data_IF_618860980367
#
_entry.id   IF_618860980367
#
_cell.length_a   1.000
_cell.length_b   1.000
_cell.length_c   1.000
_cell.angle_alpha   90.00
_cell.angle_beta   90.00
_cell.angle_gamma   90.00
#
_symmetry.space_group_name_H-M   'P 1'
#
loop_
_entity.id
_entity.type
_entity.pdbx_description
1 polymer ?
#
# COMPACT_ATOMS: atom_id res chain seq x y z
N UNK A 1 19.89 18.09 -23.30
CA UNK A 1 20.29 16.74 -24.20
C UNK A 1 20.21 15.36 -23.29
N UNK A 2 19.47 14.45 -23.96
CA UNK A 2 19.85 13.62 -25.32
C UNK A 2 18.21 13.14 -26.14
N UNK A 3 18.41 13.23 -27.45
CA UNK A 3 16.92 12.45 -27.81
C UNK A 3 18.02 11.01 -28.36
N UNK A 4 17.51 10.20 -27.76
CA UNK A 4 18.06 8.81 -28.41
C UNK A 4 17.05 8.57 -29.89
N UNK A 5 18.02 8.88 -31.08
CA UNK A 5 17.20 8.03 -32.49
C UNK A 5 17.40 6.48 -31.82
N UNK A 6 16.58 5.78 -32.12
CA UNK A 6 15.76 4.19 -32.30
C UNK A 6 15.29 3.97 -34.01
N UNK A 7 15.97 3.50 -34.82
CA UNK A 7 15.93 3.79 -36.33
C UNK A 7 15.36 2.13 -36.30
N UNK A 8 14.34 1.65 -36.70
CA UNK A 8 14.33 0.13 -37.32
C UNK A 8 13.28 -0.36 -36.29
N UNK A 9 12.18 -1.36 -36.57
CA UNK A 9 11.80 -2.29 -37.27
C UNK A 9 11.10 -1.97 -38.90
N UNK A 10 11.48 -2.43 -40.11
CA UNK A 10 10.38 -2.21 -40.88
C UNK A 10 9.18 -3.32 -40.73
N UNK A 11 8.07 -3.12 -40.40
CA UNK A 11 7.05 -3.02 -40.49
C UNK A 11 5.64 -2.50 -40.68
N UNK A 12 5.29 -2.07 -42.02
CA UNK A 12 3.98 -2.09 -42.37
C UNK A 12 2.90 -1.13 -40.95
N UNK A 13 3.58 -0.26 -40.80
CA UNK A 13 2.47 0.97 -39.70
C UNK A 13 1.33 1.84 -40.11
N UNK A 14 0.32 1.77 -39.74
CA UNK A 14 -0.49 2.37 -40.42
C UNK A 14 -0.61 3.74 -40.02
N UNK A 15 -0.67 5.08 -40.73
CA UNK A 15 -0.33 6.26 -40.17
C UNK A 15 -1.38 6.85 -40.00
N UNK A 16 -2.69 6.18 -39.63
CA UNK A 16 -3.62 7.31 -39.08
C UNK A 16 -3.20 7.52 -37.85
N UNK A 17 -3.25 8.85 -36.98
CA UNK A 17 -3.42 9.22 -35.55
C UNK A 17 -3.89 8.00 -34.60
N UNK A 18 -3.22 7.31 -33.95
CA UNK A 18 -3.65 6.81 -33.04
C UNK A 18 -3.89 5.44 -33.19
N UNK A 19 -3.51 5.07 -34.87
CA UNK A 19 -4.53 3.84 -34.46
C UNK A 19 -3.64 2.49 -34.52
N UNK A 20 -4.13 1.17 -33.72
CA UNK A 20 -3.07 0.03 -33.38
C UNK A 20 -3.07 -0.88 -33.92
N UNK A 21 -4.07 -0.93 -35.63
CA UNK A 21 -4.03 -1.58 -36.22
C UNK A 21 -2.58 -2.33 -36.85
N UNK A 22 -1.60 -2.06 -36.49
CA UNK A 22 -0.44 -2.56 -36.61
C UNK A 22 0.04 -3.70 -36.70
N UNK A 23 -0.77 -4.47 -35.68
CA UNK A 23 -0.41 -5.93 -34.99
C UNK A 23 -1.08 -7.40 -35.63
N UNK A 24 -1.82 -7.45 -36.83
CA UNK A 24 -2.55 -8.55 -37.07
C UNK A 24 -1.57 -8.59 -38.25
N UNK A 25 -1.80 -9.83 -38.76
CA UNK A 25 -0.55 -10.29 -39.62
C UNK A 25 -1.16 -10.47 -41.33
N UNK A 26 -2.67 -10.07 -40.90
CA UNK A 26 -3.98 -10.31 -42.33
C UNK A 26 -4.66 -9.45 -42.68
N UNK A 27 -4.12 -7.57 -42.48
CA UNK A 27 -4.66 -6.50 -42.92
C UNK A 27 -3.94 -5.83 -44.23
N UNK A 28 -5.10 -5.70 -44.78
CA UNK A 28 -4.99 -5.14 -46.33
C UNK A 28 -4.13 -3.05 -45.80
N UNK A 29 -3.50 -2.78 -46.69
CA UNK A 29 -2.45 -1.75 -46.22
C UNK A 29 -2.02 -0.99 -47.81
N UNK A 30 -3.60 0.26 -47.81
CA UNK A 30 -3.57 1.50 -48.89
C UNK A 30 -2.60 2.45 -49.13
N UNK A 31 -1.77 2.84 -49.88
CA UNK A 31 -1.22 4.15 -50.29
C UNK A 31 -1.65 5.08 -50.57
N UNK A 32 -1.42 6.15 -50.42
CA UNK A 32 -2.09 7.19 -50.28
C UNK A 32 -2.16 8.10 -51.72
N UNK A 33 -3.14 8.25 -51.98
CA UNK A 33 -3.24 8.97 -53.31
C UNK A 33 -2.55 10.33 -53.47
N UNK A 34 -2.58 10.15 -55.11
CA UNK A 34 -1.07 11.06 -55.91
C UNK A 34 -2.42 12.10 -56.23
N UNK A 35 -3.34 12.00 -56.42
CA UNK A 35 -4.27 13.52 -56.71
C UNK A 35 -3.95 14.30 -54.92
N UNK A 36 -3.44 15.42 -55.23
CA UNK A 36 -3.78 16.58 -54.36
C UNK A 36 -4.86 16.93 -53.62
N UNK A 37 -5.82 16.74 -54.47
CA UNK A 37 -7.76 17.08 -54.00
C UNK A 37 -7.78 16.16 -52.90
N UNK A 38 -7.80 14.73 -53.50
CA UNK A 38 -7.94 13.61 -52.88
C UNK A 38 -6.88 13.37 -51.20
N UNK A 39 -5.89 13.92 -51.83
CA UNK A 39 -4.80 13.67 -50.68
C UNK A 39 -5.48 14.42 -49.21
N UNK A 40 -5.32 16.08 -49.82
CA UNK A 40 -6.23 16.65 -48.84
C UNK A 40 -7.07 16.20 -47.72
N UNK A 41 -7.98 15.69 -48.06
CA UNK A 41 -8.97 15.07 -47.51
C UNK A 41 -8.92 13.33 -46.58
N UNK A 42 -7.82 12.39 -47.52
CA UNK A 42 -7.58 11.47 -46.63
C UNK A 42 -6.55 12.59 -45.33
N UNK A 43 -6.00 13.43 -46.12
CA UNK A 43 -5.05 14.10 -44.41
C UNK A 43 -6.12 14.31 -43.24
N UNK A 44 -7.23 15.15 -43.90
CA UNK A 44 -8.16 16.23 -43.16
C UNK A 44 -8.90 14.86 -42.06
N UNK A 45 -9.33 13.88 -42.42
CA UNK A 45 -10.13 12.56 -42.07
C UNK A 45 -9.16 11.76 -41.14
N UNK A 46 -7.82 11.78 -41.37
CA UNK A 46 -7.30 10.99 -40.79
C UNK A 46 -6.17 11.51 -39.17
N UNK A 47 -6.96 13.01 -39.09
CA UNK A 47 -6.06 13.90 -38.38
C UNK A 47 -4.88 14.35 -38.14
N UNK A 48 -4.15 14.23 -39.88
CA UNK A 48 -3.11 14.77 -39.88
C UNK A 48 -2.99 16.53 -40.94
N UNK A 49 -3.70 17.10 -40.78
CA UNK A 49 -4.02 18.04 -41.74
C UNK A 49 -2.65 18.79 -42.39
N UNK A 50 -1.36 19.01 -41.25
CA UNK A 50 -0.30 19.64 -41.70
C UNK A 50 0.68 18.28 -42.12
N UNK A 51 0.48 17.32 -42.30
CA UNK A 51 1.73 16.64 -42.36
C UNK A 51 1.72 16.10 -44.16
N UNK A 52 2.81 15.87 -44.48
CA UNK A 52 3.60 15.38 -45.42
C UNK A 52 3.65 14.39 -45.81
N UNK A 53 2.89 12.87 -46.46
CA UNK A 53 2.94 11.41 -46.54
C UNK A 53 4.41 11.16 -46.93
N UNK A 54 5.54 10.33 -46.12
CA UNK A 54 6.51 9.65 -47.11
C UNK A 54 5.82 8.83 -47.93
N UNK A 55 6.34 8.05 -49.02
CA UNK A 55 6.10 7.52 -50.23
C UNK A 55 5.55 5.95 -48.98
N UNK A 56 6.52 5.73 -48.51
CA UNK A 56 5.98 4.25 -47.65
C UNK A 56 5.18 4.31 -46.98
N UNK A 57 4.12 5.86 -46.30
CA UNK A 57 3.22 6.13 -45.54
C UNK A 57 1.86 4.95 -46.56
N UNK A 58 1.38 4.36 -44.98
CA UNK A 58 0.21 3.34 -46.07
C UNK A 58 -1.03 3.57 -44.36
N UNK A 59 -2.21 3.40 -44.97
CA UNK A 59 -3.54 3.34 -44.16
C UNK A 59 -4.42 2.03 -44.38
N UNK A 60 -4.36 1.52 -43.04
CA UNK A 60 -5.14 0.29 -42.87
C UNK A 60 -6.84 0.06 -43.39
N UNK A 61 -7.35 -1.10 -43.82
CA UNK A 61 -8.44 -0.88 -44.19
C UNK A 61 -9.73 -1.04 -43.19
N UNK A 62 -9.27 -0.71 -41.84
CA UNK A 62 -10.23 -0.63 -40.72
C UNK A 62 -10.45 0.93 -41.15
N UNK A 63 -9.91 1.89 -41.61
CA UNK A 63 -10.35 3.16 -41.80
C UNK A 63 -11.46 3.61 -43.36
N UNK A 64 -11.56 2.45 -43.44
CA UNK A 64 -12.81 2.29 -45.31
C UNK A 64 -14.15 1.03 -44.59
N UNK A 65 -15.18 1.94 -45.45
CA UNK A 65 -16.20 1.31 -44.91
C UNK A 65 -16.69 -0.01 -46.11
N UNK A 66 -16.91 -1.30 -45.61
CA UNK A 66 -16.57 -2.58 -46.39
C UNK A 66 -17.44 -2.46 -47.73
N UNK A 67 -17.81 -1.46 -48.38
CA UNK A 67 -18.54 -1.40 -49.80
C UNK A 67 -17.18 -0.58 -50.42
N UNK A 68 -15.82 -0.06 -50.22
CA UNK A 68 -15.18 1.20 -50.94
C UNK A 68 -13.79 0.34 -51.01
N UNK A 69 -13.67 -1.21 -50.70
CA UNK A 69 -12.62 -1.57 -51.31
C UNK A 69 -13.12 -2.89 -51.85
N UNK A 70 -12.48 -2.80 -52.75
CA UNK A 70 -12.87 -3.84 -54.03
C UNK A 70 -11.60 -4.96 -54.06
N UNK A 71 -12.36 -6.30 -54.17
CA UNK A 71 -11.42 -7.30 -53.97
C UNK A 71 -11.90 -8.39 -55.13
N UNK A 72 -10.72 -8.45 -55.94
CA UNK A 72 -10.47 -9.18 -56.84
C UNK A 72 -9.21 -10.06 -57.00
N UNK A 73 -9.21 -10.95 -57.24
CA UNK A 73 -8.47 -12.57 -57.48
C UNK A 73 -7.02 -12.32 -57.39
N UNK A 74 -6.72 -10.92 -56.23
CA UNK A 74 -5.45 -10.32 -55.74
C UNK A 74 -5.77 -9.20 -55.06
N UNK A 75 -4.69 -8.31 -55.15
CA UNK A 75 -4.34 -7.38 -53.90
C UNK A 75 -5.60 -6.65 -53.61
N UNK A 76 -6.23 -6.45 -52.53
CA UNK A 76 -7.24 -5.58 -52.50
C UNK A 76 -7.19 -4.12 -52.74
N UNK A 77 -8.04 -3.35 -53.41
CA UNK A 77 -7.91 -2.14 -54.15
C UNK A 77 -9.16 -0.75 -53.51
N UNK A 78 -8.73 0.66 -53.51
CA UNK A 78 -10.00 1.00 -53.19
C UNK A 78 -10.65 1.28 -54.47
N UNK A 79 -11.82 1.53 -54.48
CA UNK A 79 -12.35 2.55 -55.88
C UNK A 79 -11.97 4.09 -55.62
N UNK A 80 -12.43 4.65 -56.90
CA UNK A 80 -11.53 5.87 -57.35
C UNK A 80 -12.43 7.05 -56.09
N UNK A 81 -11.63 8.36 -55.72
CA UNK A 81 -12.21 8.77 -54.92
C UNK A 81 -12.93 8.30 -53.75
N UNK A 82 -12.35 7.38 -52.63
CA UNK A 82 -12.52 7.11 -51.92
C UNK A 82 -11.68 7.87 -50.72
N UNK A 83 -12.61 8.31 -50.00
CA UNK A 83 -11.77 8.59 -48.41
C UNK A 83 -11.86 8.30 -47.26
N UNK A 84 -10.96 8.16 -46.19
CA UNK A 84 -11.17 7.60 -44.81
C UNK A 84 -12.28 7.94 -44.22
N UNK A 85 -12.91 7.16 -42.92
CA UNK A 85 -14.23 7.87 -42.64
C UNK A 85 -13.24 8.50 -41.39
N UNK A 86 -13.99 9.80 -40.84
CA UNK A 86 -13.19 11.12 -40.19
C UNK A 86 -13.10 10.39 -38.60
N UNK A 87 -11.81 10.38 -38.22
CA UNK A 87 -11.36 10.01 -36.69
C UNK A 87 -12.16 10.54 -35.64
N UNK A 88 -13.19 10.60 -35.04
CA UNK A 88 -12.98 11.45 -33.73
C UNK A 88 -12.14 11.79 -33.03
N UNK A 89 -11.41 13.39 -33.37
CA UNK A 89 -10.59 13.94 -32.67
C UNK A 89 -10.98 14.33 -31.07
N UNK A 90 -11.03 13.45 -30.33
CA UNK A 90 -11.09 13.86 -29.00
C UNK A 90 -9.36 14.36 -28.88
N UNK A 91 -8.77 15.79 -28.87
CA UNK A 91 -7.43 16.62 -28.66
C UNK A 91 -7.34 16.82 -27.31
N UNK A 92 -7.04 15.71 -25.77
CA UNK A 92 -6.26 16.62 -25.44
C UNK A 92 -4.95 17.19 -25.58
N UNK A 93 -4.47 18.35 -24.88
CA UNK A 93 -3.51 18.71 -24.85
C UNK A 93 -2.53 18.44 -23.35
N UNK A 94 -3.15 17.57 -22.99
CA UNK A 94 -2.38 16.94 -21.57
C UNK A 94 -1.34 15.90 -21.49
N UNK A 95 -0.69 15.75 -21.28
CA UNK A 95 0.23 14.59 -21.40
C UNK A 95 -0.05 13.49 -19.89
N UNK A 96 -0.20 12.15 -20.19
CA UNK A 96 -1.03 11.06 -20.13
C UNK A 96 -1.29 10.18 -18.88
N UNK A 97 -1.78 10.39 -18.11
CA UNK A 97 -2.47 9.39 -17.22
C UNK A 97 -4.01 8.74 -17.03
N UNK A 98 -4.03 7.75 -17.59
CA UNK A 98 -5.24 6.46 -17.62
C UNK A 98 -6.84 6.98 -17.85
N UNK A 99 -7.26 7.57 -18.68
CA UNK A 99 -8.03 7.78 -19.55
C UNK A 99 -7.98 6.34 -20.54
N UNK A 100 -7.14 5.67 -20.73
CA UNK A 100 -6.61 4.63 -21.60
C UNK A 100 -7.49 3.42 -20.73
N UNK A 101 -7.81 2.70 -19.78
CA UNK A 101 -8.55 1.57 -19.34
C UNK A 101 -9.79 2.04 -19.10
N UNK A 102 -10.44 2.83 -19.34
CA UNK A 102 -12.05 2.99 -18.94
C UNK A 102 -12.59 3.25 -20.13
N UNK A 103 -11.73 3.53 -21.47
CA UNK A 103 -12.53 3.69 -23.15
C UNK A 103 -12.27 2.58 -23.68
N UNK A 104 -11.72 0.85 -23.03
CA UNK A 104 -11.26 -0.27 -23.72
C UNK A 104 -12.45 -0.44 -23.00
N UNK A 105 -13.50 -0.24 -22.23
CA UNK A 105 -14.68 -1.35 -21.37
C UNK A 105 -15.78 -0.75 -21.83
N UNK A 106 -15.55 0.11 -22.91
CA UNK A 106 -17.10 1.14 -23.07
C UNK A 106 -16.98 1.85 -24.39
N UNK A 107 -16.92 0.55 -25.41
CA UNK A 107 -17.09 1.13 -26.71
C UNK A 107 -18.21 -0.13 -27.66
N UNK A 108 -18.43 -0.30 -26.53
CA UNK A 108 -19.34 -1.49 -27.49
C UNK A 108 -20.89 -1.90 -26.68
N UNK A 109 -21.15 -0.71 -26.20
CA UNK A 109 -22.65 -0.50 -25.70
C UNK A 109 -23.69 0.40 -26.64
N UNK A 110 -23.99 0.73 -27.15
CA UNK A 110 -25.27 1.52 -28.11
C UNK A 110 -26.30 1.55 -26.78
N UNK A 111 -26.30 1.66 -25.62
CA UNK A 111 -27.03 1.74 -24.87
C UNK A 111 -26.37 2.36 -23.43
N UNK A 112 -27.33 3.60 -23.36
CA UNK A 112 -26.95 4.28 -22.48
C UNK A 112 -27.88 3.80 -21.62
N UNK A 113 -26.92 3.08 -20.32
CA UNK A 113 -27.12 3.11 -18.81
C UNK A 113 -26.34 2.35 -18.00
N UNK A 114 -25.12 1.96 -17.36
CA UNK A 114 -24.40 1.57 -16.64
C UNK A 114 -24.43 1.67 -14.91
N UNK A 115 -24.53 0.79 -15.40
CA UNK A 115 -24.33 0.97 -13.20
C UNK A 115 -22.98 0.34 -13.11
N UNK A 116 -22.00 1.33 -12.49
CA UNK A 116 -20.88 0.83 -12.12
C UNK A 116 -20.94 0.51 -10.42
N UNK A 117 -20.73 -0.46 -10.26
CA UNK A 117 -19.66 -1.13 -8.66
C UNK A 117 -19.38 -0.19 -7.71
N UNK A 118 -18.64 0.77 -8.14
CA UNK A 118 -17.24 1.35 -7.43
C UNK A 118 -17.97 3.25 -7.48
N UNK A 119 -19.04 3.49 -8.11
CA UNK A 119 -19.35 5.05 -8.42
C UNK A 119 -20.85 4.93 -8.41
N UNK A 120 -21.56 3.98 -8.11
CA UNK A 120 -23.01 3.87 -8.15
C UNK A 120 -23.20 4.20 -9.72
N UNK A 121 -24.90 4.95 -9.77
CA UNK A 121 -25.53 5.75 -10.86
C UNK A 121 -24.53 6.63 -11.29
N UNK A 122 -24.22 6.00 -12.65
CA UNK A 122 -23.55 7.08 -13.44
C UNK A 122 -23.99 7.51 -14.52
N UNK A 123 -25.04 8.76 -15.00
CA UNK A 123 -25.24 9.69 -15.69
C UNK A 123 -23.67 9.93 -16.55
N UNK A 124 -24.08 9.43 -17.64
CA UNK A 124 -23.16 9.67 -19.01
C UNK A 124 -23.93 10.80 -19.92
N UNK A 125 -23.33 12.18 -19.52
CA UNK A 125 -23.70 13.07 -20.13
C UNK A 125 -24.12 12.95 -21.67
N UNK A 126 -25.76 13.19 -22.44
CA UNK A 126 -25.96 12.87 -23.41
C UNK A 126 -25.55 13.70 -24.70
N UNK A 127 -25.53 15.23 -24.19
CA UNK A 127 -24.49 15.92 -25.06
C UNK A 127 -23.49 16.55 -25.11
N UNK A 128 -22.82 17.47 -26.01
CA UNK A 128 -21.52 17.68 -25.88
C UNK A 128 -21.02 19.19 -24.90
N UNK A 129 -22.55 19.86 -24.84
CA UNK A 129 -22.20 20.76 -23.93
C UNK A 129 -22.17 20.56 -22.29
N UNK A 130 -22.81 19.61 -21.82
CA UNK A 130 -22.58 18.94 -20.54
C UNK A 130 -21.19 18.13 -19.99
N UNK A 131 -20.63 17.51 -21.03
CA UNK A 131 -19.06 17.46 -21.11
C UNK A 131 -18.17 18.26 -21.11
N UNK A 132 -18.70 18.99 -21.67
CA UNK A 132 -17.57 20.31 -21.50
C UNK A 132 -17.41 20.94 -20.42
N UNK A 133 -18.72 21.30 -20.10
CA UNK A 133 -19.12 21.90 -18.80
C UNK A 133 -18.05 21.23 -17.33
N UNK A 134 -18.56 19.51 -17.68
CA UNK A 134 -17.85 18.87 -16.63
C UNK A 134 -15.93 18.82 -16.32
N UNK A 135 -15.25 19.10 -18.12
CA UNK A 135 -13.96 19.08 -18.09
C UNK A 135 -13.76 19.95 -18.37
N UNK A 136 -14.64 21.65 -18.04
CA UNK A 136 -14.01 22.98 -17.37
C UNK A 136 -13.83 22.76 -15.94
N UNK A 137 -15.26 22.70 -15.54
CA UNK A 137 -15.14 22.63 -13.65
C UNK A 137 -13.98 21.28 -13.20
N UNK A 138 -13.42 20.60 -13.86
CA UNK A 138 -12.38 19.28 -13.73
C UNK A 138 -11.12 20.16 -13.60
N UNK A 139 -10.91 21.10 -14.31
CA UNK A 139 -9.61 21.57 -14.94
C UNK A 139 -9.16 22.83 -14.05
N UNK A 140 -10.41 23.50 -13.55
CA UNK A 140 -10.61 24.56 -12.61
C UNK A 140 -10.04 23.71 -11.02
N UNK A 141 -10.60 23.20 -10.74
CA UNK A 141 -10.44 21.82 -10.10
C UNK A 141 -8.85 22.11 -9.17
N UNK A 142 -8.01 21.46 -10.77
CA UNK A 142 -6.77 20.81 -10.74
C UNK A 142 -6.06 22.30 -10.40
N UNK A 143 -6.29 23.07 -11.08
CA UNK A 143 -5.73 24.18 -10.84
C UNK A 143 -5.56 24.79 -9.50
N UNK A 144 -6.69 24.50 -8.97
CA UNK A 144 -6.84 25.36 -7.32
C UNK A 144 -5.72 24.47 -6.69
N UNK A 145 -6.25 23.14 -6.86
CA UNK A 145 -4.97 21.83 -6.39
C UNK A 145 -3.70 22.15 -6.51
N UNK A 146 -3.37 22.48 -7.49
CA UNK A 146 -1.67 23.11 -8.08
C UNK A 146 -1.70 24.39 -7.23
N UNK A 147 -2.40 25.12 -7.00
CA UNK A 147 -2.15 26.22 -6.47
C UNK A 147 -1.96 26.38 -4.60
N UNK A 148 -3.17 25.58 -4.44
CA UNK A 148 -2.60 25.20 -2.83
C UNK A 148 -1.91 24.32 -2.53
N UNK A 149 -1.01 22.98 -3.34
CA UNK A 149 -0.44 22.48 -3.34
C UNK A 149 0.93 23.70 -2.86
N UNK A 150 1.22 24.51 -3.82
CA UNK A 150 2.44 25.32 -4.14
C UNK A 150 2.13 26.21 -2.69
N UNK A 151 1.39 26.53 -2.24
CA UNK A 151 0.88 27.65 -0.92
C UNK A 151 0.89 27.14 0.52
N UNK A 152 1.17 25.38 0.13
CA UNK A 152 1.64 24.36 1.52
C UNK A 152 2.93 24.27 1.14
N UNK A 153 3.29 23.80 0.31
CA UNK A 153 5.04 24.20 0.19
C UNK A 153 5.88 25.37 0.95
N UNK A 154 5.21 26.61 0.18
CA UNK A 154 5.43 28.05 0.81
C UNK A 154 5.22 28.27 2.30
N UNK A 155 4.40 27.92 2.48
CA UNK A 155 4.24 28.05 3.94
C UNK A 155 5.09 27.27 4.80
N UNK A 156 4.85 25.74 4.46
CA UNK A 156 6.16 24.81 5.16
C UNK A 156 7.50 25.24 4.60
N UNK A 157 8.08 26.04 3.83
CA UNK A 157 8.94 26.82 3.99
C UNK A 157 9.23 27.91 4.97
N UNK A 158 8.21 28.66 5.25
CA UNK A 158 8.38 29.87 5.85
C UNK A 158 8.39 29.62 7.40
N UNK A 159 7.81 28.54 7.57
CA UNK A 159 7.97 28.20 8.94
C UNK A 159 9.17 27.19 9.16
N UNK A 160 9.87 26.67 8.26
CA UNK A 160 10.94 26.02 8.52
C UNK A 160 12.45 27.03 8.64
N UNK A 161 11.94 28.61 8.23
CA UNK A 161 12.64 29.40 7.97
C UNK A 161 12.58 30.62 9.36
N UNK A 162 11.53 30.45 10.07
CA UNK A 162 11.12 31.09 11.15
C UNK A 162 11.92 30.67 12.27
N UNK A 163 11.43 28.84 12.60
CA UNK A 163 12.38 28.18 13.54
C UNK A 163 13.84 28.55 12.92
N UNK A 164 14.50 28.72 11.81
CA UNK A 164 15.87 28.47 11.59
C UNK A 164 16.12 30.05 12.19
N UNK A 165 15.51 31.03 12.53
CA UNK A 165 15.97 32.19 12.90
C UNK A 165 15.93 32.44 13.79
N UNK A 166 14.62 32.08 15.34
CA UNK A 166 14.54 32.38 16.19
C UNK A 166 15.59 31.48 16.90
N UNK A 167 16.58 30.35 15.79
CA UNK A 167 17.35 29.18 16.82
C UNK A 167 18.78 30.36 16.68
N UNK A 168 18.85 31.03 15.59
CA UNK A 168 19.95 32.02 15.55
C UNK A 168 20.73 32.94 16.41
N UNK A 169 19.43 33.17 17.51
CA UNK A 169 20.03 33.76 18.80
C UNK A 169 20.35 32.58 19.96
N UNK A 170 19.69 31.92 19.85
CA UNK A 170 20.35 30.74 21.05
C UNK A 170 21.18 29.14 20.39
N UNK A 171 22.16 29.44 20.95
CA UNK A 171 23.24 28.36 20.53
C UNK A 171 22.98 26.85 20.99
N UNK A 172 21.84 26.52 21.32
CA UNK A 172 21.94 25.01 21.99
C UNK A 172 20.62 24.28 21.79
N UNK A 173 19.66 24.94 20.24
CA UNK A 173 18.54 23.99 19.83
C UNK A 173 18.71 23.29 18.41
N UNK A 174 18.81 22.07 18.60
CA UNK A 174 18.36 21.26 17.58
C UNK A 174 17.20 20.97 16.86
N UNK A 175 16.85 21.51 15.47
CA UNK A 175 16.01 21.00 15.08
C UNK A 175 15.22 19.91 14.74
N UNK A 176 14.03 19.33 14.70
CA UNK A 176 13.17 18.29 14.89
C UNK A 176 13.75 17.22 13.93
N UNK A 177 13.55 18.07 12.85
CA UNK A 177 14.17 17.20 11.95
C UNK A 177 16.14 16.99 11.56
N UNK A 178 17.05 17.29 12.47
CA UNK A 178 17.71 16.85 12.47
C UNK A 178 18.10 15.75 14.18
N UNK A 179 17.05 16.00 15.28
CA UNK A 179 16.70 14.91 16.03
C UNK A 179 16.29 14.11 15.36
N UNK A 180 14.87 13.91 14.54
CA UNK A 180 14.78 12.69 13.70
C UNK A 180 16.11 12.26 12.93
N UNK A 181 16.46 12.53 12.23
CA UNK A 181 17.90 12.12 11.55
C UNK A 181 18.63 11.58 12.52
N UNK A 182 19.15 12.63 13.53
CA UNK A 182 20.27 11.26 14.27
C UNK A 182 19.35 10.40 15.25
N UNK A 183 18.29 10.12 15.48
CA UNK A 183 17.97 8.98 16.37
C UNK A 183 17.52 7.72 15.23
N UNK A 184 17.36 8.27 13.77
CA UNK A 184 17.59 7.18 12.54
C UNK A 184 19.61 6.65 12.21
N UNK A 185 19.83 7.83 12.38
CA UNK A 185 21.49 7.31 11.87
C UNK A 185 21.95 6.23 13.52
N UNK A 186 21.44 6.85 14.74
CA UNK A 186 21.99 6.08 15.83
C UNK A 186 21.59 4.92 16.38
N UNK A 187 20.14 4.62 15.47
CA UNK A 187 19.36 3.49 15.67
C UNK A 187 19.97 2.13 14.32
N UNK A 188 20.89 2.98 13.40
CA UNK A 188 21.13 1.89 12.54
C UNK A 188 22.49 1.83 12.40
N UNK A 189 23.46 2.60 13.05
CA UNK A 189 24.53 2.78 13.71
C UNK A 189 25.02 2.09 14.99
N UNK A 190 23.86 2.12 15.69
CA UNK A 190 24.50 2.32 17.34
C UNK A 190 25.08 3.27 18.03
N UNK A 191 25.21 2.98 19.31
CA UNK A 191 25.46 4.07 19.97
C UNK A 191 27.28 4.44 19.78
N UNK A 192 28.26 3.44 19.49
CA UNK A 192 29.55 3.78 19.06
C UNK A 192 29.93 3.85 17.76
N UNK A 193 28.77 3.25 16.36
CA UNK A 193 28.86 3.97 15.29
C UNK A 193 28.26 5.38 15.66
N UNK A 194 27.29 5.59 15.87
CA UNK A 194 26.83 7.32 15.78
C UNK A 194 27.81 8.13 16.74
N UNK A 195 28.57 7.66 17.49
CA UNK A 195 29.74 8.18 17.83
C UNK A 195 30.93 8.60 16.88
N UNK A 196 31.33 7.80 15.96
CA UNK A 196 32.22 7.93 14.79
C UNK A 196 31.61 8.67 13.63
N UNK A 197 30.28 8.89 13.01
CA UNK A 197 29.66 9.64 12.37
C UNK A 197 29.86 11.07 12.65
N UNK A 198 29.64 11.05 14.11
CA UNK A 198 30.12 12.79 14.58
C UNK A 198 31.31 12.81 14.73
N UNK A 199 31.94 11.82 15.00
CA UNK A 199 33.46 12.37 14.73
C UNK A 199 34.06 12.79 13.25
N UNK A 200 33.71 12.21 12.41
CA UNK A 200 33.50 12.34 11.14
C UNK A 200 33.37 13.41 10.61
N UNK A 201 32.11 13.76 10.58
CA UNK A 201 31.37 15.05 10.59
C UNK A 201 31.88 16.07 10.83
N UNK A 202 32.78 16.20 12.49
CA UNK A 202 33.02 17.21 12.64
C UNK A 202 34.39 17.55 12.23
N UNK A 203 35.11 16.17 11.44
CA UNK A 203 36.26 16.56 11.26
C UNK A 203 36.33 17.19 9.26
N UNK A 204 34.83 16.96 8.67
CA UNK A 204 34.92 17.51 7.58
C UNK A 204 34.36 19.32 7.84
N UNK A 205 35.02 19.85 6.85
CA UNK A 205 34.44 21.37 6.76
C UNK A 205 33.48 21.72 5.69
N UNK A 206 32.31 22.33 6.45
CA UNK A 206 31.24 22.70 6.53
C UNK A 206 29.98 21.73 6.42
N UNK A 207 30.39 20.59 7.22
CA UNK A 207 29.21 19.08 7.58
C UNK A 207 28.15 19.88 8.08
N UNK A 208 27.33 19.31 8.02
CA UNK A 208 26.27 19.50 9.22
C UNK A 208 26.10 19.08 10.59
N UNK A 209 25.95 20.23 11.59
CA UNK A 209 26.27 19.39 12.94
C UNK A 209 24.80 19.10 13.43
N UNK A 210 25.34 17.58 14.07
CA UNK A 210 24.37 16.69 14.49
C UNK A 210 24.35 16.99 16.46
N UNK A 211 23.31 16.12 16.70
CA UNK A 211 23.39 16.10 18.30
C UNK A 211 23.93 14.72 18.69
N UNK A 212 24.62 15.38 20.03
CA UNK A 212 24.66 14.21 20.42
C UNK A 212 24.12 13.16 21.15
N UNK A 213 24.97 12.07 21.63
CA UNK A 213 23.48 11.02 22.17
C UNK A 213 22.85 11.54 23.46
N UNK A 214 23.64 12.08 24.01
CA UNK A 214 22.64 12.73 25.15
C UNK A 214 21.77 13.45 24.92
N UNK A 215 21.93 14.38 23.77
CA UNK A 215 20.92 15.61 23.62
C UNK A 215 19.84 14.62 22.64
N UNK A 216 20.32 13.16 21.94
CA UNK A 216 19.12 12.37 21.31
C UNK A 216 18.35 12.09 22.72
N UNK A 217 18.70 11.20 23.61
CA UNK A 217 18.40 10.87 24.40
C UNK A 217 17.28 12.17 25.87
N UNK A 218 17.85 12.76 25.60
CA UNK A 218 16.76 13.91 26.28
C UNK A 218 15.27 14.16 25.00
N UNK A 219 15.59 14.36 24.12
CA UNK A 219 14.80 14.71 23.39
C UNK A 219 13.39 13.48 23.29
N UNK A 220 13.59 12.03 23.45
CA UNK A 220 12.83 11.22 23.63
C UNK A 220 12.67 10.69 24.73
N UNK A 221 13.23 11.34 26.10
CA UNK A 221 12.68 11.11 27.54
C UNK A 221 11.54 11.39 27.51
N UNK A 222 10.83 12.52 26.93
CA UNK A 222 9.21 12.46 27.66
C UNK A 222 8.11 11.47 27.21
N UNK A 223 8.38 10.16 26.34
CA UNK A 223 7.51 9.29 25.85
C UNK A 223 8.54 7.99 26.37
N UNK A 224 7.32 7.66 27.26
CA UNK A 224 7.31 7.12 28.67
C UNK A 224 6.22 5.08 28.18
N UNK A 225 7.54 4.06 27.67
CA UNK A 225 6.75 2.87 27.72
C UNK A 225 7.00 2.04 29.00
N UNK A 226 5.67 2.19 29.80
CA UNK A 226 5.21 1.68 31.03
C UNK A 226 4.91 0.43 31.05
N UNK A 227 4.75 -0.58 31.51
CA UNK A 227 3.92 -1.82 31.25
C UNK A 227 2.17 -1.24 31.59
N UNK A 228 1.81 -2.24 30.30
CA UNK A 228 0.50 -1.94 30.16
C UNK A 228 0.42 -1.33 28.69
N UNK A 229 -0.62 -0.83 28.49
CA UNK A 229 -1.53 -0.68 26.87
C UNK A 229 0.03 0.84 26.43
N UNK A 230 0.07 0.74 25.45
CA UNK A 230 1.71 1.30 24.67
C UNK A 230 0.45 2.55 23.92
N UNK A 231 -0.39 3.29 24.73
CA UNK A 231 -0.88 4.72 24.00
C UNK A 231 0.24 5.39 22.84
N UNK A 232 1.42 5.62 23.36
CA UNK A 232 2.51 6.24 22.50
C UNK A 232 2.50 5.30 21.05
N UNK A 233 2.26 4.57 21.25
CA UNK A 233 2.50 3.62 19.77
C UNK A 233 0.79 3.45 19.33
N UNK A 234 -0.58 3.29 19.59
CA UNK A 234 -1.26 3.12 19.46
C UNK A 234 -1.75 4.61 18.54
N UNK A 235 -1.62 5.64 19.19
CA UNK A 235 -1.86 6.88 18.69
C UNK A 235 -1.17 7.39 17.27
N UNK A 236 -0.05 7.19 17.13
CA UNK A 236 0.26 6.76 15.74
C UNK A 236 -0.03 5.98 14.79
N UNK A 237 -0.29 4.62 15.34
CA UNK A 237 -0.32 3.81 14.54
C UNK A 237 -1.99 4.49 13.69
N UNK A 238 -2.94 4.44 14.65
CA UNK A 238 -4.50 4.94 14.37
C UNK A 238 -4.34 6.16 13.11
N UNK A 239 -3.11 7.11 13.51
CA UNK A 239 -3.24 8.21 12.17
C UNK A 239 -2.63 7.32 11.36
N UNK A 240 -1.67 6.57 11.15
CA UNK A 240 -1.53 5.31 10.14
C UNK A 240 -2.24 4.82 9.42
N UNK A 241 -3.05 4.18 10.28
CA UNK A 241 -4.39 3.55 9.49
C UNK A 241 -5.31 4.40 8.70
N UNK A 242 -5.98 5.32 9.39
CA UNK A 242 -6.43 6.50 8.78
C UNK A 242 -6.09 7.35 7.21
N UNK A 243 -4.37 6.86 7.17
CA UNK A 243 -4.05 7.42 5.67
C UNK A 243 -4.62 6.52 4.63
N UNK A 244 -4.92 5.18 5.03
CA UNK A 244 -5.40 4.04 4.35
C UNK A 244 -6.32 4.34 3.60
N UNK A 245 -6.32 4.18 2.08
CA UNK A 245 -7.33 4.32 1.00
C UNK A 245 -8.45 2.83 1.24
N UNK A 246 -7.43 1.87 1.02
CA UNK A 246 -7.70 0.61 1.07
C UNK A 246 -8.31 0.44 2.47
N UNK A 247 -9.64 -0.41 3.07
CA UNK A 247 -9.72 -0.67 4.03
C UNK A 247 -8.95 -2.23 4.65
N UNK A 248 -8.66 -2.83 3.34
CA UNK A 248 -8.15 -3.88 3.68
C UNK A 248 -6.64 -3.92 4.23
N UNK A 249 -6.11 -2.47 4.15
CA UNK A 249 -5.12 -2.31 4.43
C UNK A 249 -4.39 -2.45 6.05
N UNK A 250 -5.97 -1.75 6.46
CA UNK A 250 -6.32 -1.95 7.97
C UNK A 250 -6.27 -3.43 8.69
N UNK A 251 -5.70 -4.62 7.77
CA UNK A 251 -6.55 -5.87 8.48
C UNK A 251 -5.56 -6.46 9.25
N UNK A 252 -4.82 -6.79 10.37
CA UNK A 252 -4.60 -6.79 11.25
C UNK A 252 -4.58 -8.32 11.96
N UNK A 253 -3.60 -9.46 12.16
CA UNK A 253 -3.57 -10.14 13.52
C UNK A 253 -3.30 -9.69 14.55
N UNK A 254 -3.88 -10.18 15.86
CA UNK A 254 -3.22 -9.83 16.72
C UNK A 254 -2.66 -10.78 17.40
N UNK A 255 -1.22 -10.89 17.79
CA UNK A 255 -0.32 -11.96 18.30
C UNK A 255 -0.01 -11.82 19.74
N UNK A 256 0.24 -12.87 20.62
CA UNK A 256 0.51 -12.50 21.91
C UNK A 256 1.39 -13.84 22.36
N UNK A 257 2.36 -13.90 22.94
CA UNK A 257 3.53 -14.66 23.60
C UNK A 257 4.12 -14.17 24.83
N UNK A 258 4.54 -15.20 25.82
CA UNK A 258 5.04 -15.39 27.01
C UNK A 258 6.59 -15.07 26.87
N UNK A 259 7.61 -14.39 27.25
CA UNK A 259 8.86 -14.09 27.63
C UNK A 259 9.50 -14.41 28.56
N UNK A 260 10.28 -15.74 29.23
CA UNK A 260 10.67 -15.97 30.62
C UNK A 260 12.41 -14.51 30.23
N UNK A 261 11.94 -14.12 31.45
CA UNK A 261 12.95 -13.16 32.14
C UNK A 261 13.57 -13.81 33.81
N UNK A 262 14.62 -12.88 33.60
CA UNK A 262 15.45 -13.16 35.17
C UNK A 262 14.81 -12.04 35.69
N UNK A 263 14.87 -12.92 37.08
CA UNK A 263 14.12 -11.69 38.33
C UNK A 263 15.03 -11.10 38.49
N UNK A 264 14.77 -9.74 38.49
CA UNK A 264 15.26 -8.78 38.68
C UNK A 264 14.54 -7.41 39.08
N UNK A 265 15.25 -6.48 40.16
CA UNK A 265 14.40 -5.57 40.06
C UNK A 265 15.47 -4.34 40.15
N UNK A 266 14.49 -3.26 38.64
CA UNK A 266 15.66 -1.99 38.78
C UNK A 266 15.06 -0.99 38.90
N UNK A 267 15.55 0.14 38.89
CA UNK A 267 15.40 1.77 39.30
C UNK A 267 15.10 2.23 37.49
N UNK A 268 13.41 2.70 37.32
CA UNK A 268 13.62 3.44 35.99
C UNK A 268 13.39 4.76 36.71
N UNK A 269 14.55 5.37 36.20
CA UNK A 269 14.75 6.57 36.47
C UNK A 269 13.97 7.69 35.95
N UNK A 270 13.44 7.46 34.24
CA UNK A 270 12.26 8.21 34.09
C UNK A 270 10.62 7.95 34.49
N UNK A 271 10.72 6.38 34.92
CA UNK A 271 9.37 6.40 35.78
C UNK A 271 9.26 6.67 37.06
N UNK A 272 10.50 6.86 37.82
CA UNK A 272 10.85 7.25 38.79
C UNK A 272 10.33 6.35 40.27
N UNK A 273 10.31 5.02 39.35
CA UNK A 273 9.91 3.85 40.40
C UNK A 273 10.57 2.75 40.48
N UNK A 274 10.44 1.36 41.07
CA UNK A 274 11.31 0.18 40.80
C UNK A 274 9.98 -0.23 39.66
N UNK A 275 11.15 -1.22 39.05
CA UNK A 275 10.49 -1.92 37.84
C UNK A 275 11.14 -3.47 37.77
N UNK A 276 10.20 -4.29 37.59
CA UNK A 276 10.66 -5.80 38.05
C UNK A 276 9.71 -6.55 38.73
N UNK A 277 8.50 -6.00 39.10
CA UNK A 277 7.05 -6.49 39.85
C UNK A 277 6.08 -6.65 38.78
N UNK A 278 5.50 -7.66 39.04
CA UNK A 278 3.85 -8.65 38.17
C UNK A 278 3.03 -6.96 38.19
N UNK A 279 2.11 -7.08 36.93
CA UNK A 279 1.67 -5.94 37.00
C UNK A 279 0.46 -5.89 36.33
N UNK A 280 -0.13 -7.59 35.73
CA UNK A 280 -1.77 -8.18 35.91
C UNK A 280 -1.93 -7.78 36.92
N UNK A 281 -3.36 -7.86 37.89
CA UNK A 281 -4.07 -7.88 38.88
C UNK A 281 -4.08 -9.36 39.25
N UNK A 282 -3.79 -9.10 41.01
CA UNK A 282 -3.69 -10.31 41.94
C UNK A 282 -2.61 -10.75 41.77
N UNK A 283 -1.74 -9.94 41.40
CA UNK A 283 -0.21 -10.27 41.09
C UNK A 283 0.51 -9.18 42.19
N UNK A 284 -0.46 -8.23 42.81
CA UNK A 284 0.49 -6.91 43.39
C UNK A 284 1.53 -7.35 44.26
N UNK A 285 3.15 -6.42 44.04
CA UNK A 285 3.59 -6.59 45.01
C UNK A 285 4.76 -8.09 44.75
N UNK A 286 4.28 -9.26 43.98
CA UNK A 286 5.27 -10.46 43.49
C UNK A 286 6.25 -9.75 42.25
N UNK A 287 7.74 -10.71 42.36
CA UNK A 287 8.58 -10.68 41.57
C UNK A 287 8.08 -11.14 40.10
N UNK A 288 8.38 -10.56 38.96
CA UNK A 288 8.28 -11.11 37.51
C UNK A 288 8.73 -11.64 37.39
N UNK A 289 8.84 -12.91 36.25
CA UNK A 289 9.76 -14.06 35.70
C UNK A 289 9.37 -14.08 34.42
N UNK A 290 8.02 -13.76 33.90
CA UNK A 290 7.73 -13.65 32.46
C UNK A 290 7.04 -12.32 32.18
N UNK A 291 7.61 -11.81 30.74
CA UNK A 291 7.13 -10.80 30.37
C UNK A 291 6.19 -11.62 29.06
N UNK A 292 4.60 -10.77 28.99
CA UNK A 292 3.90 -10.80 28.16
C UNK A 292 3.93 -9.93 27.21
N UNK A 293 4.04 -10.49 26.18
CA UNK A 293 3.42 -9.22 24.46
C UNK A 293 2.82 -9.60 24.17
N UNK A 294 1.97 -8.33 23.44
CA UNK A 294 1.12 -8.13 22.14
C UNK A 294 1.12 -7.41 21.58
N UNK A 295 1.43 -8.23 20.22
CA UNK A 295 2.16 -7.50 18.76
C UNK A 295 0.72 -7.63 17.83
N UNK A 296 1.00 -6.15 17.13
CA UNK A 296 -0.46 -5.88 16.16
C UNK A 296 1.04 -6.06 15.15
N UNK A 297 0.42 -7.09 14.14
CA UNK A 297 0.94 -7.41 12.52
C UNK A 297 -0.18 -7.18 11.66
N UNK A 298 0.47 -6.58 10.27
CA UNK A 298 -0.52 -6.26 9.12
C UNK A 298 -0.33 -7.62 8.46
N UNK A 299 -1.85 -7.63 7.64
CA UNK A 299 -1.60 -9.25 6.77
C UNK A 299 -1.25 -8.67 5.53
N UNK A 300 -1.81 -7.19 5.42
CA UNK A 300 -1.25 -6.97 3.57
C UNK A 300 0.24 -5.69 3.84
N UNK A 301 0.30 -5.16 5.19
CA UNK A 301 1.18 -4.37 5.00
C UNK A 301 2.45 -5.30 6.09
N UNK A 302 3.32 -4.39 6.11
CA UNK A 302 5.50 -4.78 6.58
C UNK A 302 4.51 -3.92 7.95
N UNK A 303 3.82 -4.32 8.94
CA UNK A 303 3.66 -3.98 10.22
C UNK A 303 3.54 -4.91 11.02
N UNK A 304 4.41 -5.02 12.23
CA UNK A 304 4.81 -5.56 13.29
C UNK A 304 5.36 -4.63 14.35
N UNK A 305 4.08 -4.21 15.39
CA UNK A 305 4.17 -2.89 16.25
C UNK A 305 4.48 -4.09 17.78
N UNK A 306 4.85 -3.25 18.53
CA UNK A 306 4.27 -4.39 19.83
C UNK A 306 3.46 -3.38 20.50
N UNK A 307 2.13 -3.68 20.96
CA UNK A 307 0.75 -2.09 21.53
C UNK A 307 0.87 -2.29 22.56
N UNK A 308 1.14 -3.38 23.43
CA UNK A 308 1.43 -3.66 25.07
C UNK A 308 2.00 -4.76 25.32
N UNK A 309 2.61 -4.24 26.61
CA UNK A 309 3.32 -5.71 27.31
C UNK A 309 3.01 -5.34 28.84
N UNK A 310 3.03 -6.72 29.48
CA UNK A 310 3.27 -6.63 30.68
C UNK A 310 3.94 -7.90 31.52
N UNK A 311 4.56 -7.40 32.57
CA UNK A 311 5.88 -8.23 33.76
C UNK A 311 4.39 -9.30 34.54
N UNK A 312 4.72 -10.32 34.52
CA UNK A 312 4.03 -10.97 35.19
C UNK A 312 4.70 -12.39 35.78
N UNK A 313 4.26 -13.21 36.85
CA UNK A 313 4.91 -14.30 37.66
C UNK A 313 4.39 -15.39 36.94
N UNK A 314 5.05 -16.37 36.97
CA UNK A 314 5.04 -17.45 36.04
C UNK A 314 3.86 -18.16 35.95
N UNK A 315 2.36 -18.02 37.13
CA UNK A 315 1.51 -18.37 36.98
C UNK A 315 0.10 -17.12 37.10
N UNK A 316 -0.18 -16.97 36.09
CA UNK A 316 -1.18 -15.75 35.89
C UNK A 316 -2.71 -16.36 35.49
N UNK A 317 -3.65 -15.24 36.25
CA UNK A 317 -4.99 -16.15 36.30
C UNK A 317 -5.53 -15.81 34.51
N UNK A 318 -6.05 -16.68 33.85
CA UNK A 318 -6.29 -16.48 32.68
C UNK A 318 -7.26 -15.28 32.60
N UNK A 319 -8.40 -15.12 33.58
CA UNK A 319 -9.33 -14.20 33.32
C UNK A 319 -8.36 -12.64 33.44
N UNK A 320 -7.64 -12.49 34.17
CA UNK A 320 -6.73 -11.30 33.72
C UNK A 320 -6.38 -10.76 32.79
N UNK A 321 -5.30 -12.08 31.85
CA UNK A 321 -5.30 -12.04 30.66
C UNK A 321 -6.15 -11.69 30.05
N UNK A 322 -7.47 -12.50 29.40
CA UNK A 322 -8.31 -12.28 29.13
C UNK A 322 -9.20 -10.49 28.66
N UNK A 323 -8.89 -9.76 29.82
CA UNK A 323 -9.22 -8.51 30.10
C UNK A 323 -8.37 -7.86 29.24
N UNK A 324 -6.74 -7.99 29.45
CA UNK A 324 -6.44 -7.33 28.48
C UNK A 324 -5.96 -7.49 26.89
N UNK A 325 -6.81 -9.02 26.66
CA UNK A 325 -7.26 -9.16 25.05
C UNK A 325 -8.83 -8.80 24.75
N UNK A 326 -9.68 -8.13 25.75
CA UNK A 326 -10.33 -7.75 25.42
C UNK A 326 -10.14 -6.16 24.81
N UNK A 327 -9.68 -5.65 26.29
CA UNK A 327 -9.33 -3.76 26.03
C UNK A 327 -8.43 -3.95 24.58
N UNK A 328 -7.54 -4.89 24.11
CA UNK A 328 -6.63 -4.25 23.18
C UNK A 328 -7.74 -4.50 21.86
N UNK A 329 -8.51 -5.54 22.04
CA UNK A 329 -9.35 -5.53 20.49
C UNK A 329 -10.52 -3.94 20.22
N UNK A 330 -11.03 -3.66 21.67
CA UNK A 330 -11.64 -2.48 21.99
C UNK A 330 -10.56 -1.01 20.98
N UNK A 331 -9.28 -0.79 21.59
CA UNK A 331 -8.31 -0.37 21.48
C UNK A 331 -7.94 -0.33 19.96
N UNK A 332 -8.37 -1.57 18.99
CA UNK A 332 -7.63 -1.98 17.80
C UNK A 332 -8.50 -1.38 17.28
N UNK A 333 -9.90 -1.14 16.79
CA UNK A 333 -11.10 -0.80 16.69
C UNK A 333 -11.23 0.45 16.68
N UNK A 334 -11.42 1.08 17.91
CA UNK A 334 -10.73 2.76 18.24
C UNK A 334 -9.93 3.34 17.33
N UNK A 335 -8.54 2.87 16.84
CA UNK A 335 -7.68 3.28 15.92
C UNK A 335 -8.00 2.92 14.62
N UNK A 336 -9.00 2.30 14.47
CA UNK A 336 -9.55 1.92 12.83
C UNK A 336 -8.85 0.32 12.40
N UNK A 337 -8.78 -0.16 13.16
CA UNK A 337 -7.76 -1.26 12.75
C UNK A 337 -9.02 -2.78 12.63
N UNK A 338 -9.31 -3.68 11.51
CA UNK A 338 -9.77 -4.52 11.74
C UNK A 338 -9.04 -5.91 12.25
N UNK A 339 -9.04 -6.24 13.79
CA UNK A 339 -8.66 -7.69 13.78
C UNK A 339 -9.62 -8.66 13.10
N UNK A 340 -8.47 -9.73 12.30
CA UNK A 340 -8.55 -10.90 11.74
C UNK A 340 -9.06 -12.43 12.25
N UNK A 341 -7.57 -12.02 13.43
CA UNK A 341 -7.42 -13.16 13.79
C UNK A 341 -6.62 -13.12 15.24
N UNK A 342 -6.75 -13.60 16.07
CA UNK A 342 -5.38 -13.82 16.94
C UNK A 342 -4.74 -14.90 17.01
N UNK A 343 -3.46 -14.51 16.86
CA UNK A 343 -2.45 -15.97 16.96
C UNK A 343 -1.15 -15.94 18.66
N UNK A 344 -1.44 -16.88 18.65
CA UNK A 344 -0.73 -17.40 19.75
C UNK A 344 -0.65 -18.97 19.99
N UNK A 345 0.92 -19.38 20.70
CA UNK A 345 1.18 -20.55 21.07
C UNK A 345 0.03 -21.43 21.50
N UNK A 346 0.44 -22.98 21.38
CA UNK A 346 -0.70 -23.87 21.78
C UNK A 346 -0.56 -24.39 22.95
N UNK A 347 -0.34 -23.73 24.39
CA UNK A 347 0.06 -23.32 25.46
C UNK A 347 -1.82 -22.59 25.94
N UNK A 348 -1.67 -21.59 25.14
CA UNK A 348 -2.78 -20.69 25.48
C UNK A 348 -4.56 -21.23 25.56
N UNK A 349 -4.37 -22.66 26.17
CA UNK A 349 -6.13 -22.97 25.63
C UNK A 349 -6.39 -22.61 27.17
N UNK A 350 -6.48 -22.28 28.13
CA UNK A 350 -6.94 -21.66 29.11
C UNK A 350 -7.57 -20.43 28.94
N UNK A 351 -6.94 -19.31 28.16
CA UNK A 351 -7.37 -18.03 27.51
C UNK A 351 -7.75 -18.13 27.05
N UNK A 352 -8.10 -19.35 25.63
CA UNK A 352 -8.79 -19.35 24.72
C UNK A 352 -10.35 -20.16 25.11
N UNK A 353 -10.18 -20.93 26.11
CA UNK A 353 -11.60 -21.38 26.28
C UNK A 353 -12.14 -19.93 27.44
N UNK A 354 -11.56 -19.12 28.24
CA UNK A 354 -12.49 -18.31 28.81
C UNK A 354 -12.67 -17.06 27.96
N UNK A 355 -12.22 -17.00 26.56
CA UNK A 355 -12.73 -16.38 25.19
C UNK A 355 -13.60 -16.95 25.06
N UNK A 356 -13.88 -17.88 24.94
CA UNK A 356 -15.47 -18.62 24.53
C UNK A 356 -14.95 -19.44 23.40
N UNK A 357 -13.68 -19.60 22.78
CA UNK A 357 -13.58 -20.47 21.49
C UNK A 357 -13.50 -21.93 22.06
N UNK A 358 -14.40 -22.83 20.89
CA UNK A 358 -13.65 -24.12 21.10
C UNK A 358 -12.53 -24.54 20.79
N UNK A 359 -12.79 -25.44 22.17
CA UNK A 359 -11.10 -26.37 22.02
C UNK A 359 -10.95 -27.70 20.91
N UNK A 360 -12.09 -28.24 21.40
CA UNK A 360 -12.86 -29.78 20.92
C UNK A 360 -13.39 -29.79 19.38
N UNK A 361 -13.52 -28.79 18.49
CA UNK A 361 -14.05 -29.62 17.20
C UNK A 361 -13.73 -27.56 16.00
N UNK A 362 -13.35 -28.01 15.08
CA UNK A 362 -13.69 -27.77 13.47
C UNK A 362 -13.80 -26.01 13.45
N UNK A 363 -14.30 -25.12 14.71
CA UNK A 363 -14.25 -23.85 14.49
C UNK A 363 -13.40 -22.90 15.72
N UNK A 364 -12.54 -22.75 15.35
CA UNK A 364 -11.33 -21.68 15.99
C UNK A 364 -12.13 -20.51 15.71
N UNK A 365 -13.36 -19.98 15.26
CA UNK A 365 -13.55 -18.62 14.73
C UNK A 365 -14.42 -18.68 16.30
N UNK A 366 -14.57 -17.32 17.07
CA UNK A 366 -15.01 -16.68 18.24
C UNK A 366 -15.95 -16.59 17.91
N UNK A 367 -17.18 -17.40 18.64
CA UNK A 367 -18.87 -17.26 18.63
C UNK A 367 -19.38 -15.85 17.97
N UNK A 368 -20.17 -15.76 17.24
CA UNK A 368 -20.94 -14.68 16.87
C UNK A 368 -20.08 -13.57 16.57
N UNK A 369 -18.70 -13.58 16.20
CA UNK A 369 -18.10 -12.49 15.53
C UNK A 369 -16.99 -13.16 14.24
N UNK A 370 -16.29 -12.28 13.65
CA UNK A 370 -15.74 -13.05 11.99
C UNK A 370 -14.07 -12.83 12.45
N UNK A 371 -14.14 -12.94 14.04
CA UNK A 371 -12.49 -13.17 14.59
C UNK A 371 -12.21 -14.48 14.22
N UNK A 372 -11.26 -15.01 13.98
CA UNK A 372 -10.03 -15.94 14.31
C UNK A 372 -9.52 -16.13 15.21
N UNK A 373 -9.07 -17.75 15.78
CA UNK A 373 -8.18 -17.93 16.77
C UNK A 373 -7.19 -19.06 15.59
N UNK A 374 -5.94 -18.42 15.37
CA UNK A 374 -5.21 -19.39 14.77
C UNK A 374 -3.55 -19.87 15.62
N UNK A 375 -3.89 -21.39 16.22
CA UNK A 375 -2.40 -21.49 17.09
C UNK A 375 -0.94 -21.25 15.92
N UNK A 376 -0.40 -20.65 16.30
CA UNK A 376 1.15 -20.32 15.49
C UNK A 376 1.67 -22.03 15.03
N UNK A 377 1.50 -22.11 13.59
CA UNK A 377 1.92 -23.02 12.90
C UNK A 377 3.34 -23.41 13.24
N UNK A 378 4.09 -23.08 13.60
CA UNK A 378 5.70 -23.60 13.68
C UNK A 378 5.55 -24.24 15.49
N UNK A 379 4.39 -24.02 16.46
CA UNK A 379 4.68 -24.89 17.27
C UNK A 379 3.58 -26.38 16.73
N UNK A 380 2.58 -26.40 15.95
CA UNK A 380 1.95 -27.10 15.20
C UNK A 380 2.61 -28.12 14.77
N UNK A 381 3.56 -27.92 14.34
CA UNK A 381 4.64 -28.89 13.30
C UNK A 381 5.44 -29.24 14.20
N UNK A 382 6.00 -28.83 15.28
CA UNK A 382 7.34 -29.29 16.06
C UNK A 382 6.10 -30.17 17.21
N UNK A 383 5.04 -29.84 17.36
CA UNK A 383 4.11 -31.07 18.06
C UNK A 383 3.49 -32.37 17.35
N UNK A 384 3.61 -32.10 15.93
CA UNK A 384 2.64 -33.16 15.15
C UNK A 384 4.44 -33.70 14.74
N UNK A 385 5.49 -33.42 14.54
CA UNK A 385 7.34 -33.92 14.69
C UNK A 385 7.40 -34.99 15.69
N UNK A 386 7.01 -34.09 16.80
CA UNK A 386 6.75 -35.65 17.86
C UNK A 386 6.34 -36.32 18.34
N UNK A 387 4.61 -35.98 17.70
CA UNK A 387 3.97 -37.14 17.45
C UNK A 387 4.10 -38.29 17.03
N UNK A 388 5.17 -37.89 15.16
CA UNK A 388 5.43 -39.03 14.50
C UNK A 388 6.48 -39.76 15.12
N UNK A 389 7.40 -39.01 15.89
CA UNK A 389 8.78 -39.63 16.03
C UNK A 389 8.48 -40.91 17.69
N UNK A 390 7.31 -40.19 18.46
CA UNK A 390 7.00 -40.95 19.76
C UNK A 390 6.17 -41.97 19.20
N UNK A 391 4.99 -42.00 18.72
CA UNK A 391 3.94 -43.39 18.36
C UNK A 391 4.32 -43.66 16.91
N UNK A 392 5.31 -43.10 16.19
CA UNK A 392 6.01 -43.93 14.92
C UNK A 392 4.46 -44.00 13.69
N UNK A 393 3.24 -43.66 14.06
CA UNK A 393 2.12 -43.75 13.29
C UNK A 393 1.00 -42.85 13.96
N UNK A 394 0.53 -42.41 12.49
CA UNK A 394 -0.30 -40.58 12.64
C UNK A 394 -1.82 -41.34 11.81
N UNK A 395 -2.72 -41.51 12.82
CA UNK A 395 -4.22 -41.99 12.28
C UNK A 395 -4.96 -40.12 11.56
N UNK A 396 -4.69 -40.60 10.11
CA UNK A 396 -5.83 -39.23 9.91
C UNK A 396 -6.85 -39.29 9.76
N UNK A 397 -7.72 -38.33 9.54
CA UNK A 397 -9.46 -38.69 9.20
C UNK A 397 -9.52 -39.37 7.97
N UNK A 398 -10.53 -39.77 7.88
CA UNK A 398 -10.52 -40.82 6.40
C UNK A 398 -11.31 -39.60 5.61
N UNK A 399 -11.90 -38.78 5.79
CA UNK A 399 -12.05 -37.76 4.65
C UNK A 399 -10.95 -37.26 4.01
N UNK A 400 -9.75 -37.22 4.55
CA UNK A 400 -8.54 -36.51 4.18
C UNK A 400 -7.97 -37.67 3.83
N UNK A 401 -8.05 -39.07 4.13
CA UNK A 401 -7.45 -40.18 3.45
C UNK A 401 -7.93 -40.13 2.32
N UNK A 402 -9.34 -39.98 1.59
CA UNK A 402 -9.73 -40.18 0.57
C UNK A 402 -9.18 -38.90 -0.44
N UNK A 403 -9.73 -37.49 0.16
CA UNK A 403 -10.03 -36.37 -0.73
C UNK A 403 -7.79 -36.08 -1.13
N UNK A 404 -7.28 -36.60 -0.54
CA UNK A 404 -5.73 -36.56 -0.83
C UNK A 404 -5.15 -38.25 -1.48
N UNK A 405 -5.74 -39.15 -1.37
CA UNK A 405 -5.22 -40.34 -1.88
C UNK A 405 -4.17 -41.03 -1.44
N UNK A 406 -4.07 -40.71 0.27
CA UNK A 406 -3.26 -40.93 1.19
C UNK A 406 -3.47 -43.01 1.41
N UNK A 407 -2.12 -43.64 1.44
CA UNK A 407 -2.24 -45.01 1.97
C UNK A 407 -3.17 -44.61 3.64
N UNK A 408 -4.21 -45.97 3.38
CA UNK A 408 -5.00 -46.28 4.79
C UNK A 408 -4.18 -47.48 6.39
#
# INVERSE_FOLDING_TARGET
MYKRRMGGPSGNKCSALNCKGSHSKQMSLFSFPKDPVLLQKWLQNLGRSSWKPPQSARVCELHFTSGQIVRSSGRPLLRPDVVPDKISTIVCQCKPWNVTLAIQDHLYCKQANVNCKLHGHLVIPTGPSEVQQMFDETCMLMKELDHLKKAVQAKEQQVKNKENSQHKGNKKHFTVEAIRTGLQLSMACGPSGYQKVLQVLQDSPGAPKFPSPRTLQVAVEHIKFAPGILYEILDPLGKKFQGFQDSRDRDINKVFDELVQKRQIDIDNNLKRPVGFATLPGQEGKFAEKGEIYIFRGIRQRLKQIVAYHLNTPQVDSKAKKQVILELLQKANEIGANVIALVCDMGNRGILSELGFSTKKDSLKWPGTPLWCVPDPVHLFKSLKECLCTNKTITLPQRIVEEFGLPS
#
